data_IF_530000705799
#
_entry.id   IF_530000705799
#
_cell.length_a   1.000
_cell.length_b   1.000
_cell.length_c   1.000
_cell.angle_alpha   90.00
_cell.angle_beta   90.00
_cell.angle_gamma   90.00
#
_symmetry.space_group_name_H-M   'P 1'
#
loop_
_entity.id
_entity.type
_entity.pdbx_description
1 polymer ?
#
# COMPACT_ATOMS: atom_id res chain seq x y z
N UNK A 1 -3.63 14.29 3.22
CA UNK A 1 -3.49 14.50 4.73
C UNK A 1 -3.01 15.63 4.84
N UNK A 2 -1.32 16.38 4.75
CA UNK A 2 -1.05 17.87 5.16
C UNK A 2 -1.33 19.04 4.25
N UNK A 3 -1.30 18.50 2.50
CA UNK A 3 -1.85 19.33 1.81
C UNK A 3 -2.87 19.69 1.47
N UNK A 4 -4.30 19.55 2.61
CA UNK A 4 -5.64 19.60 2.69
C UNK A 4 -5.97 20.28 3.75
N UNK A 5 -6.87 21.32 3.34
CA UNK A 5 -7.49 22.01 4.78
C UNK A 5 -8.57 21.04 5.42
N UNK A 6 -9.10 21.00 6.67
CA UNK A 6 -9.76 20.27 7.06
C UNK A 6 -11.30 20.33 6.89
N UNK A 7 -11.74 21.73 6.68
CA UNK A 7 -13.04 22.22 6.21
C UNK A 7 -13.33 21.56 4.58
N UNK A 8 -11.93 21.35 3.90
CA UNK A 8 -12.31 20.83 2.61
C UNK A 8 -13.14 19.25 2.48
N UNK A 9 -12.47 18.44 3.85
CA UNK A 9 -13.07 17.25 3.60
C UNK A 9 -14.32 17.21 4.36
N UNK A 10 -15.28 18.08 4.50
CA UNK A 10 -16.61 18.21 4.90
C UNK A 10 -17.36 17.63 4.17
N UNK A 11 -18.26 16.49 4.61
CA UNK A 11 -18.99 15.63 3.82
C UNK A 11 -18.37 14.86 3.27
N UNK A 12 -17.25 14.46 3.34
CA UNK A 12 -16.15 13.38 2.63
C UNK A 12 -16.13 12.47 3.65
N UNK A 13 -15.98 10.74 3.19
CA UNK A 13 -15.87 9.80 3.71
C UNK A 13 -13.94 9.93 3.97
N UNK A 14 -13.75 9.92 5.00
CA UNK A 14 -11.70 9.50 5.15
C UNK A 14 -11.65 8.03 5.64
N UNK A 15 -11.11 7.43 4.98
CA UNK A 15 -10.60 6.17 5.55
C UNK A 15 -9.23 6.58 5.81
N UNK A 16 -8.66 6.02 6.61
CA UNK A 16 -7.06 5.77 7.38
C UNK A 16 -6.69 4.20 7.70
N UNK A 17 -5.24 4.03 7.80
CA UNK A 17 -4.99 2.88 8.06
C UNK A 17 -5.56 1.85 8.77
N UNK A 18 -6.07 2.29 9.76
CA UNK A 18 -6.74 1.68 11.19
C UNK A 18 -7.88 1.33 10.62
N UNK A 19 -8.66 1.97 10.03
CA UNK A 19 -10.47 1.82 8.98
C UNK A 19 -9.94 1.33 8.18
N UNK A 20 -9.23 0.86 7.03
CA UNK A 20 -8.48 -0.12 6.12
C UNK A 20 -7.99 -1.05 6.82
N UNK A 21 -7.50 -1.28 7.50
CA UNK A 21 -7.21 -2.60 8.23
C UNK A 21 -8.66 -3.32 9.09
N UNK A 22 -9.36 -2.41 9.11
CA UNK A 22 -10.67 -3.37 9.89
C UNK A 22 -11.71 -3.85 8.88
N UNK A 23 -11.01 -3.30 7.69
CA UNK A 23 -12.37 -3.59 6.11
C UNK A 23 -11.80 -5.22 5.93
N UNK A 24 -10.52 -5.26 6.18
CA UNK A 24 -9.44 -6.81 5.80
C UNK A 24 -8.75 -6.20 4.18
N UNK A 25 -9.59 -5.49 3.50
CA UNK A 25 -9.47 -5.57 2.24
C UNK A 25 -7.85 -5.72 1.79
N UNK A 26 -7.10 -5.45 2.58
CA UNK A 26 -5.43 -5.50 2.19
C UNK A 26 -4.73 -6.57 3.31
N UNK A 27 -5.74 -7.72 4.17
CA UNK A 27 -4.95 -8.44 4.98
C UNK A 27 -3.86 -9.30 4.55
N UNK A 28 -3.58 -9.28 3.05
CA UNK A 28 -2.54 -10.21 2.45
C UNK A 28 -1.17 -9.70 2.28
N UNK A 29 -1.78 -8.29 1.67
CA UNK A 29 -0.97 -7.06 1.50
C UNK A 29 -0.06 -7.42 3.04
N UNK A 30 -0.93 -6.69 3.97
CA UNK A 30 0.13 -6.73 5.64
C UNK A 30 0.87 -7.80 5.86
N UNK A 31 0.17 -8.91 5.43
CA UNK A 31 1.05 -10.12 5.64
C UNK A 31 2.36 -10.33 4.51
N UNK A 32 2.19 -10.17 3.20
CA UNK A 32 3.30 -9.88 2.81
C UNK A 32 4.02 -9.21 3.09
N UNK A 33 3.56 -7.76 3.23
CA UNK A 33 4.84 -6.91 3.66
C UNK A 33 5.95 -7.36 5.61
N UNK A 34 4.90 -8.15 6.14
CA UNK A 34 5.79 -8.74 7.40
C UNK A 34 6.86 -9.92 6.60
N UNK A 35 6.15 -10.75 6.07
CA UNK A 35 7.02 -12.07 5.06
C UNK A 35 8.13 -11.72 4.63
N UNK A 36 7.79 -10.87 3.94
CA UNK A 36 9.04 -9.53 2.66
C UNK A 36 10.06 -9.09 3.67
N UNK A 37 9.70 -8.73 4.87
CA UNK A 37 10.42 -7.60 5.35
C UNK A 37 10.18 -5.96 5.17
N UNK A 38 9.27 -5.64 4.33
CA UNK A 38 8.58 -4.94 3.80
C UNK A 38 8.79 -3.41 4.29
N UNK A 39 8.85 -3.27 6.22
CA UNK A 39 9.24 -2.05 7.01
C UNK A 39 9.87 -2.69 7.33
N UNK A 40 11.00 -1.44 8.28
CA UNK A 40 11.55 -1.85 9.30
C UNK A 40 11.33 -0.61 10.58
N UNK A 41 11.42 0.81 10.61
CA UNK A 41 11.25 2.06 11.22
C UNK A 41 9.36 2.17 11.78
N UNK A 42 8.93 1.91 10.64
CA UNK A 42 6.95 1.26 10.29
C UNK A 42 6.79 2.93 9.97
N UNK A 43 7.33 4.04 9.94
CA UNK A 43 6.93 5.28 9.98
C UNK A 43 6.36 5.59 8.58
N UNK A 44 6.80 5.19 7.34
CA UNK A 44 6.02 5.38 6.18
C UNK A 44 5.42 4.01 5.95
N UNK A 45 5.06 3.22 6.65
CA UNK A 45 4.20 1.81 5.82
C UNK A 45 2.50 2.11 6.06
N UNK A 46 2.03 3.55 7.05
CA UNK A 46 0.74 3.78 6.84
C UNK A 46 0.21 4.16 5.43
N UNK A 47 1.04 5.46 4.90
CA UNK A 47 0.84 5.81 3.62
C UNK A 47 1.49 4.64 2.48
N UNK A 48 2.67 4.10 2.80
CA UNK A 48 2.72 3.25 1.80
C UNK A 48 1.62 2.08 1.47
N UNK A 49 1.08 1.47 2.61
CA UNK A 49 0.29 0.69 2.37
C UNK A 49 -1.31 0.98 1.48
N UNK A 50 -1.80 2.07 2.53
CA UNK A 50 -3.18 3.13 1.54
C UNK A 50 -3.04 3.59 -0.08
N UNK A 51 -1.59 3.76 -0.22
CA UNK A 51 -1.00 4.41 -1.51
C UNK A 51 -1.16 2.72 -2.57
N UNK A 52 -0.78 1.35 -1.43
CA UNK A 52 -0.49 0.17 -2.75
C UNK A 52 -1.82 -0.19 -2.10
N UNK A 53 -2.99 0.05 -1.29
CA UNK A 53 -4.43 0.08 -1.47
C UNK A 53 -4.99 -0.14 -2.56
N UNK A 54 -5.00 1.03 -3.21
CA UNK A 54 -5.50 2.10 -4.59
C UNK A 54 -4.93 1.31 -5.64
N UNK A 55 -3.87 0.64 -5.97
CA UNK A 55 -2.92 -0.07 -6.69
C UNK A 55 -4.17 -1.27 -7.02
N UNK A 56 -4.26 -2.39 -5.58
CA UNK A 56 -4.45 -3.34 -5.75
C UNK A 56 -5.86 -3.95 -6.38
N UNK A 57 -6.82 -2.29 -5.98
CA UNK A 57 -8.36 -2.57 -5.65
C UNK A 57 -8.68 -2.58 -7.71
N UNK A 58 -7.87 -2.35 -8.79
CA UNK A 58 -7.72 -2.61 -9.61
C UNK A 58 -7.93 -4.01 -10.02
N UNK A 59 -7.62 -4.82 -9.49
CA UNK A 59 -7.14 -6.23 -9.68
C UNK A 59 -6.66 -6.81 -10.71
N UNK A 60 -5.85 -5.71 -11.46
CA UNK A 60 -4.45 -6.43 -12.52
C UNK A 60 -3.42 -6.43 -12.05
N UNK A 61 -2.60 -6.85 -12.96
CA UNK A 61 -1.06 -7.26 -13.34
C UNK A 61 -0.91 -6.25 -13.12
N UNK A 62 1.11 -5.74 -12.58
CA UNK A 62 1.32 -4.71 -12.34
C UNK A 62 2.68 -4.69 -12.37
N UNK A 63 3.55 -4.38 -13.04
CA UNK A 63 5.22 -4.49 -13.53
C UNK A 63 5.86 -3.96 -12.55
N UNK A 64 6.83 -4.36 -12.11
CA UNK A 64 7.65 -3.81 -11.18
C UNK A 64 7.88 -2.56 -10.90
N UNK A 65 8.16 -1.87 -12.51
CA UNK A 65 7.97 -0.39 -13.07
C UNK A 65 6.77 0.21 -12.76
N UNK A 66 5.68 0.27 -12.99
CA UNK A 66 4.48 0.40 -12.58
C UNK A 66 4.50 0.21 -11.02
N UNK A 67 4.60 -0.69 -10.14
CA UNK A 67 4.50 -0.06 -8.66
C UNK A 67 5.79 0.55 -8.06
N UNK A 68 6.70 0.90 -8.93
CA UNK A 68 8.22 2.03 -8.31
C UNK A 68 6.97 3.48 -8.46
N UNK A 69 6.60 3.65 -9.88
CA UNK A 69 5.88 4.48 -10.06
C UNK A 69 4.83 5.10 -9.39
N UNK A 70 3.88 3.87 -9.10
CA UNK A 70 2.81 4.32 -7.85
C UNK A 70 3.02 4.71 -6.52
N UNK A 71 4.24 3.89 -5.87
CA UNK A 71 4.79 4.42 -4.88
C UNK A 71 5.79 5.52 -4.72
N UNK A 72 5.89 6.23 -6.10
CA UNK A 72 6.91 7.68 -6.49
C UNK A 72 6.80 8.94 -5.37
N UNK A 73 5.70 9.03 -4.63
CA UNK A 73 5.26 9.71 -4.02
C UNK A 73 5.38 9.38 -2.37
N UNK A 74 5.73 8.54 -2.06
CA UNK A 74 5.99 7.65 -0.86
C UNK A 74 7.28 7.29 -0.39
N UNK A 75 8.29 7.89 0.42
CA UNK A 75 9.75 8.23 0.02
C UNK A 75 9.81 7.12 2.07
N UNK A 76 11.04 6.16 1.44
CA UNK A 76 11.54 4.79 2.84
C UNK A 76 13.07 5.65 2.92
N UNK A 77 13.22 5.45 3.94
CA UNK A 77 14.65 5.59 4.13
C UNK A 77 15.24 4.50 4.61
N UNK A 78 14.17 3.43 5.00
CA UNK A 78 14.91 1.85 5.41
C UNK A 78 15.44 1.03 4.81
N UNK A 79 14.16 0.61 3.71
CA UNK A 79 13.96 -0.82 3.19
C UNK A 79 14.56 -0.57 1.98
N UNK A 80 15.08 0.07 1.23
CA UNK A 80 15.66 0.61 -0.20
C UNK A 80 14.43 -0.01 -0.93
N UNK A 81 13.09 0.22 -0.60
CA UNK A 81 12.15 -0.51 -1.71
C UNK A 81 12.29 -1.28 -2.22
N UNK A 82 13.20 -2.25 -2.20
CA UNK A 82 13.23 -3.92 -2.79
C UNK A 82 12.03 -4.25 -2.16
N UNK A 83 12.25 -4.48 -0.81
CA UNK A 83 11.10 -5.59 -0.52
C UNK A 83 9.48 -5.03 0.11
N UNK A 84 9.67 -3.85 -0.49
CA UNK A 84 8.41 -3.07 -0.71
C UNK A 84 7.71 -3.62 -1.96
N UNK A 85 8.43 -3.70 -3.20
CA UNK A 85 7.69 -4.27 -4.78
C UNK A 85 7.87 -5.86 -4.12
N UNK A 86 8.80 -6.15 -3.62
CA UNK A 86 8.75 -7.78 -4.09
C UNK A 86 7.46 -8.16 -2.84
N UNK A 87 6.78 -7.69 -1.72
CA UNK A 87 5.32 -7.67 -1.15
C UNK A 87 4.63 -7.74 -2.28
N UNK A 88 4.70 -6.56 -3.13
CA UNK A 88 3.01 -5.98 -3.79
C UNK A 88 2.83 -7.34 -5.12
N UNK A 89 4.27 -7.78 -5.43
CA UNK A 89 4.46 -8.37 -6.45
C UNK A 89 3.69 -10.04 -6.08
N UNK A 90 4.55 -9.78 -4.99
CA UNK A 90 3.63 -11.42 -4.69
C UNK A 90 2.09 -11.67 -4.56
N UNK A 91 1.60 -10.43 -4.08
CA UNK A 91 0.03 -9.90 -3.54
C UNK A 91 -0.53 -9.68 -5.06
N UNK A 92 0.37 -9.05 -6.15
CA UNK A 92 -0.66 -9.29 -7.15
C UNK A 92 -0.93 -10.31 -7.99
N UNK A 93 0.48 -11.65 -7.48
CA UNK A 93 0.11 -12.84 -8.26
C UNK A 93 -0.65 -13.56 -7.40
N UNK A 94 -0.73 -13.71 -5.96
CA UNK A 94 -1.82 -14.52 -5.57
C UNK A 94 -3.40 -14.09 -5.83
N UNK A 95 -3.53 -12.87 -5.71
CA UNK A 95 -4.51 -12.50 -6.17
C UNK A 95 -5.32 -12.57 -7.57
N UNK A 96 -4.45 -12.78 -8.29
CA UNK A 96 -4.46 -13.34 -9.63
C UNK A 96 -4.93 -14.91 -10.25
N UNK A 97 -4.08 -15.60 -9.36
CA UNK A 97 -3.74 -17.09 -9.26
C UNK A 97 -5.09 -17.37 -8.63
N UNK A 98 -5.55 -17.08 -7.70
CA UNK A 98 -6.68 -17.53 -6.80
C UNK A 98 -8.32 -17.04 -7.67
N UNK A 99 -7.98 -17.74 -9.25
CA UNK A 99 -8.91 -17.75 -10.12
C UNK A 99 -9.02 -19.14 -10.41
#
# INVERSE_FOLDING_TARGET
GCLMLAVQADGTEVMTIEGLTETGEISDLQKHFVDRNALQCGFCTPGMLMTLAELLRKSKSSSREEIREHISGNYCRCTGYHAIVDAVETTINDRLGDN
#
